data_IF_742880595455
#
_entry.id   IF_742880595455
#
_cell.length_a   1.000
_cell.length_b   1.000
_cell.length_c   1.000
_cell.angle_alpha   90.00
_cell.angle_beta   90.00
_cell.angle_gamma   90.00
#
_symmetry.space_group_name_H-M   'P 1'
#
loop_
_entity.id
_entity.type
_entity.pdbx_description
1 polymer ?
#
# COMPACT_ATOMS: atom_id res chain seq x y z
N UNK A 1 -0.11 -11.05 3.76
CA UNK A 1 -0.79 -12.33 3.48
C UNK A 1 -0.30 -13.40 3.93
N UNK A 2 1.23 -13.89 3.71
CA UNK A 2 1.60 -14.80 4.72
C UNK A 2 1.27 -15.13 6.31
N UNK A 3 1.10 -13.81 7.11
CA UNK A 3 1.02 -14.13 8.26
C UNK A 3 -0.43 -14.16 8.55
N UNK A 4 -1.38 -13.40 7.75
CA UNK A 4 -2.69 -14.01 7.48
C UNK A 4 -3.22 -15.94 7.25
N UNK A 5 -2.38 -16.31 6.56
CA UNK A 5 -2.56 -18.03 6.31
C UNK A 5 -2.08 -18.74 7.52
N UNK A 6 -0.85 -17.82 8.01
CA UNK A 6 -0.41 -18.80 9.47
C UNK A 6 -1.25 -18.62 10.29
N UNK A 7 -1.80 -17.17 10.39
CA UNK A 7 -3.36 -17.20 11.59
C UNK A 7 -4.65 -17.98 11.34
N UNK A 8 -4.51 -18.47 10.06
CA UNK A 8 -5.94 -19.10 9.45
C UNK A 8 -5.92 -20.65 10.13
N UNK A 9 -4.40 -21.29 9.49
CA UNK A 9 -3.69 -22.31 10.15
C UNK A 9 -3.84 -22.86 11.58
N UNK A 10 -3.26 -21.57 11.82
CA UNK A 10 -3.07 -21.75 13.72
C UNK A 10 -4.59 -22.06 14.29
N UNK A 11 -5.62 -20.81 14.02
CA UNK A 11 -6.81 -20.72 14.61
C UNK A 11 -7.44 -21.41 14.50
N UNK A 12 -7.31 -22.62 13.39
CA UNK A 12 -8.74 -23.81 12.79
C UNK A 12 -8.12 -24.65 13.36
N UNK A 13 -6.82 -25.04 13.24
CA UNK A 13 -6.32 -26.25 14.54
C UNK A 13 -6.43 -25.91 15.97
N UNK A 14 -6.29 -24.81 16.53
CA UNK A 14 -6.51 -24.44 17.90
C UNK A 14 -7.71 -24.79 18.99
N UNK A 15 -8.82 -24.11 17.60
CA UNK A 15 -10.21 -23.91 18.47
C UNK A 15 -11.39 -25.26 17.58
N UNK A 16 -10.41 -25.93 16.66
CA UNK A 16 -10.72 -27.04 15.87
C UNK A 16 -12.61 -26.67 15.44
N UNK A 17 -12.62 -25.60 14.64
CA UNK A 17 -13.46 -24.92 13.55
C UNK A 17 -13.13 -25.76 12.40
N UNK A 18 -14.27 -25.77 11.86
CA UNK A 18 -14.41 -25.96 10.31
C UNK A 18 -13.58 -24.88 8.87
N UNK A 19 -13.87 -23.39 9.44
CA UNK A 19 -13.48 -22.55 8.71
C UNK A 19 -14.01 -21.19 9.60
N UNK A 20 -12.96 -20.27 9.02
CA UNK A 20 -12.61 -18.88 10.03
C UNK A 20 -13.06 -18.07 8.59
N UNK A 21 -13.57 -16.38 9.11
CA UNK A 21 -13.53 -15.73 7.60
C UNK A 21 -13.49 -14.21 8.86
N UNK A 22 -12.34 -13.87 8.48
CA UNK A 22 -12.07 -12.38 9.29
C UNK A 22 -11.98 -11.45 7.98
N UNK A 23 -11.86 -9.80 8.70
CA UNK A 23 -12.02 -8.80 7.73
C UNK A 23 -10.54 -7.86 8.32
N UNK A 24 -9.83 -7.56 7.85
CA UNK A 24 -8.41 -7.18 8.61
C UNK A 24 -8.02 -5.41 7.62
N UNK A 25 -7.89 -4.27 8.07
CA UNK A 25 -7.95 -3.66 7.55
C UNK A 25 -6.28 -3.28 7.48
N UNK A 26 -5.33 -2.79 6.59
CA UNK A 26 -4.51 -2.86 6.25
C UNK A 26 -3.98 -1.62 5.73
N UNK A 27 -2.62 -0.33 6.36
CA UNK A 27 -2.20 0.69 6.27
C UNK A 27 -1.30 1.27 7.30
N UNK A 28 -1.47 2.83 6.96
CA UNK A 28 -0.23 3.23 7.76
C UNK A 28 -0.81 3.81 9.70
N UNK A 29 -2.16 3.53 9.53
CA UNK A 29 -2.54 4.65 10.21
C UNK A 29 -2.69 5.70 10.63
N UNK A 30 -2.57 6.43 9.49
CA UNK A 30 -2.65 8.02 9.01
C UNK A 30 -3.20 8.49 8.12
N UNK A 31 -3.26 10.01 7.83
CA UNK A 31 -3.73 10.19 6.46
C UNK A 31 -2.52 10.60 5.86
N UNK A 32 -2.57 10.48 4.49
CA UNK A 32 -1.72 10.81 3.66
C UNK A 32 -2.18 11.66 2.22
N UNK A 33 -1.64 12.80 1.66
CA UNK A 33 -2.68 13.63 0.89
C UNK A 33 -1.93 13.29 -0.08
N UNK A 34 -3.08 13.58 -1.15
CA UNK A 34 -2.63 13.64 -2.88
C UNK A 34 -1.13 14.78 -2.83
N UNK A 35 -1.23 15.79 -2.87
CA UNK A 35 0.28 16.80 -2.44
C UNK A 35 0.97 16.09 -1.27
N UNK A 36 1.09 15.41 -0.41
CA UNK A 36 2.43 14.82 0.23
C UNK A 36 3.20 13.59 -1.32
N UNK A 37 2.19 12.96 -1.90
CA UNK A 37 2.72 12.47 -2.64
C UNK A 37 3.18 12.72 -3.42
N UNK A 38 2.56 13.45 -4.25
CA UNK A 38 3.32 14.62 -4.97
C UNK A 38 4.54 15.40 -4.88
N UNK A 39 4.93 16.13 -3.48
CA UNK A 39 5.70 16.40 -3.01
C UNK A 39 7.30 15.64 -2.76
N UNK A 40 6.56 14.13 -2.56
CA UNK A 40 7.35 13.23 -1.61
C UNK A 40 7.92 13.12 -3.69
N UNK A 41 7.30 12.48 -4.79
CA UNK A 41 8.15 12.21 -5.67
C UNK A 41 9.31 13.82 -6.72
N UNK A 42 8.85 14.59 -6.11
CA UNK A 42 10.13 15.55 -6.10
C UNK A 42 11.06 15.62 -4.96
N UNK A 43 10.67 15.40 -3.78
CA UNK A 43 12.12 15.47 -2.89
C UNK A 43 12.79 14.33 -3.29
N UNK A 44 12.30 13.30 -2.97
CA UNK A 44 13.10 11.66 -2.68
C UNK A 44 13.46 11.48 -4.35
N UNK A 45 13.02 11.88 -5.18
CA UNK A 45 12.98 11.25 -6.92
C UNK A 45 13.76 12.83 -7.83
N UNK A 46 13.43 13.52 -7.09
CA UNK A 46 13.56 14.79 -8.02
C UNK A 46 12.85 14.55 -9.94
N UNK A 47 11.10 14.30 -9.09
CA UNK A 47 10.47 14.12 -10.33
C UNK A 47 9.64 15.38 -9.89
N UNK A 48 9.58 16.55 -10.77
CA UNK A 48 8.28 17.13 -10.93
C UNK A 48 6.78 16.40 -11.85
N UNK A 49 5.59 16.34 -11.06
CA UNK A 49 4.75 15.68 -11.12
C UNK A 49 3.55 17.06 -11.80
N UNK A 50 3.36 16.71 -13.09
CA UNK A 50 2.40 17.81 -13.57
C UNK A 50 0.68 17.45 -12.29
N UNK A 51 0.24 18.07 -12.38
CA UNK A 51 -1.34 18.30 -11.71
C UNK A 51 -1.74 19.56 -11.84
N UNK A 52 -3.12 19.28 -11.70
CA UNK A 52 -4.39 20.03 -11.62
C UNK A 52 -5.12 19.93 -10.88
N UNK A 53 -6.40 21.20 -10.23
CA UNK A 53 -6.97 21.16 -9.60
C UNK A 53 -8.56 20.46 -10.16
N UNK A 54 -9.35 19.76 -9.96
CA UNK A 54 -10.85 19.59 -10.24
C UNK A 54 -11.81 19.14 -8.97
N UNK A 55 -13.25 19.27 -9.77
CA UNK A 55 -14.47 19.46 -8.66
C UNK A 55 -14.08 18.10 -7.87
N UNK A 56 -14.27 18.53 -7.09
CA UNK A 56 -14.72 17.28 -5.97
C UNK A 56 -15.83 16.47 -6.58
N UNK A 57 -15.23 14.87 -6.33
CA UNK A 57 -15.88 14.13 -6.98
C UNK A 57 -17.64 13.40 -6.18
N UNK A 58 -18.35 13.50 -6.31
CA UNK A 58 -20.02 12.58 -5.63
C UNK A 58 -19.01 11.27 -4.47
N UNK A 59 -18.98 11.77 -3.71
CA UNK A 59 -18.77 10.33 -2.48
C UNK A 59 -17.23 10.42 -1.97
N UNK A 60 -16.89 11.12 -2.52
CA UNK A 60 -14.83 11.78 -1.93
C UNK A 60 -15.46 12.01 -0.49
N UNK A 61 -14.64 11.71 0.42
CA UNK A 61 -14.51 11.52 1.65
C UNK A 61 -13.32 12.82 1.89
N UNK A 62 -13.47 13.85 3.35
CA UNK A 62 -11.86 14.91 3.26
C UNK A 62 -11.49 14.05 3.28
N UNK A 63 -10.99 12.74 4.46
CA UNK A 63 -10.14 12.19 4.54
C UNK A 63 -10.22 10.67 5.81
N UNK A 64 -9.90 9.90 4.93
CA UNK A 64 -9.75 8.34 5.33
C UNK A 64 -8.39 7.39 5.75
N UNK A 65 -8.47 6.55 6.48
CA UNK A 65 -7.24 5.84 6.63
C UNK A 65 -7.95 4.78 7.39
N UNK A 66 -7.24 4.23 6.92
CA UNK A 66 -6.98 2.51 7.79
C UNK A 66 -7.01 2.84 9.66
N UNK A 67 -8.09 1.91 10.46
CA UNK A 67 -7.26 1.29 11.85
C UNK A 67 -6.97 -0.12 11.53
N UNK A 68 -5.66 0.04 12.03
CA UNK A 68 -5.06 -1.50 11.61
C UNK A 68 -4.32 -2.23 13.02
N UNK A 69 -5.55 -1.84 14.31
CA UNK A 69 -5.14 -2.36 15.44
C UNK A 69 -5.59 -4.10 15.54
N UNK A 70 -6.49 -4.14 14.71
CA UNK A 70 -6.82 -5.49 14.67
C UNK A 70 -5.80 -6.62 13.54
N UNK A 71 -5.22 -5.70 13.15
CA UNK A 71 -3.81 -6.27 12.27
C UNK A 71 -2.78 -6.82 13.09
N UNK A 72 -2.85 -5.69 13.85
CA UNK A 72 -1.87 -5.72 15.06
C UNK A 72 -1.96 -6.49 16.13
N UNK A 73 -2.98 -6.73 16.85
CA UNK A 73 -3.39 -7.52 17.56
C UNK A 73 -3.99 -9.34 16.68
N UNK A 74 -3.65 -9.45 16.48
CA UNK A 74 -4.34 -10.89 15.36
C UNK A 74 -3.28 -11.26 14.41
N UNK A 75 -2.08 -10.55 13.70
CA UNK A 75 -1.68 -11.14 12.91
C UNK A 75 -0.26 -10.67 13.21
N UNK A 76 -0.06 -9.67 14.84
CA UNK A 76 1.38 -8.73 15.17
C UNK A 76 2.09 -8.34 13.87
N UNK A 77 1.14 -7.54 12.99
CA UNK A 77 1.28 -6.90 11.63
C UNK A 77 1.25 -5.53 12.24
N UNK A 78 2.51 -5.22 11.71
CA UNK A 78 2.70 -3.23 11.08
C UNK A 78 3.39 -2.62 10.27
N UNK A 79 3.04 -1.45 9.76
CA UNK A 79 3.27 -1.11 8.55
C UNK A 79 5.40 -0.48 9.07
N UNK A 80 5.70 -1.39 8.13
CA UNK A 80 7.42 -1.15 8.49
C UNK A 80 7.74 -0.22 7.06
N UNK A 81 7.20 0.04 6.07
CA UNK A 81 7.56 0.99 4.66
C UNK A 81 6.83 2.39 5.01
N UNK A 82 7.47 3.31 4.57
CA UNK A 82 7.31 4.30 4.48
C UNK A 82 7.01 5.17 2.97
N UNK A 83 6.70 6.43 3.25
CA UNK A 83 5.99 6.88 1.85
C UNK A 83 7.59 7.09 0.77
N UNK A 84 8.27 7.16 1.22
CA UNK A 84 9.57 7.56 0.76
C UNK A 84 10.26 6.44 0.31
N UNK A 85 9.63 4.89 1.30
CA UNK A 85 9.87 3.73 0.25
C UNK A 85 9.13 3.18 -0.35
N UNK A 86 7.68 3.66 -0.75
CA UNK A 86 7.05 3.31 -1.39
C UNK A 86 6.77 4.15 -2.47
N UNK A 87 7.40 5.12 -2.90
CA UNK A 87 7.77 6.41 -3.99
C UNK A 87 9.16 5.49 -5.05
N UNK A 88 9.79 5.50 -3.90
CA UNK A 88 11.70 5.29 -4.47
C UNK A 88 11.19 3.67 -5.06
N UNK A 89 10.83 3.21 -4.68
CA UNK A 89 10.27 1.28 -5.08
C UNK A 89 9.17 1.89 -6.55
N UNK A 90 8.61 2.72 -6.64
CA UNK A 90 7.29 2.66 -7.79
C UNK A 90 8.33 3.35 -9.19
N UNK A 91 9.51 4.13 -8.44
CA UNK A 91 10.03 4.92 -9.63
C UNK A 91 11.03 3.81 -10.48
N UNK A 92 11.62 3.00 -9.34
CA UNK A 92 12.50 1.61 -9.55
C UNK A 92 11.74 0.96 -10.35
N UNK A 93 10.74 0.19 -10.21
CA UNK A 93 9.83 -0.37 -10.94
C UNK A 93 9.52 -0.14 -12.48
N UNK A 94 9.03 1.35 -12.83
CA UNK A 94 8.76 1.94 -13.81
C UNK A 94 9.71 2.19 -15.03
N UNK A 95 11.19 2.38 -14.17
CA UNK A 95 11.97 2.26 -14.98
C UNK A 95 12.78 0.87 -15.64
N UNK A 96 12.07 -0.25 -13.90
CA UNK A 96 13.08 -1.48 -15.06
C UNK A 96 11.99 -1.86 -16.00
N UNK A 97 10.45 -1.53 -16.08
CA UNK A 97 9.89 -2.07 -17.23
C UNK A 97 9.76 -1.33 -18.52
N UNK A 98 10.06 0.13 -18.34
CA UNK A 98 11.01 0.67 -19.63
C UNK A 98 11.98 -0.15 -20.22
N UNK A 99 12.88 -0.21 -19.35
CA UNK A 99 14.24 -0.77 -19.99
C UNK A 99 13.96 -2.48 -20.88
N UNK A 100 13.11 -3.08 -19.65
CA UNK A 100 12.64 -4.49 -20.36
C UNK A 100 11.75 -4.17 -21.40
N UNK A 101 11.31 -3.47 -21.83
CA UNK A 101 9.80 -3.31 -23.22
C UNK A 101 10.68 -2.82 -24.19
N UNK A 102 11.93 -1.89 -24.20
CA UNK A 102 12.91 -1.70 -25.27
C UNK A 102 13.72 -2.78 -25.58
N UNK A 103 14.06 -3.63 -24.42
CA UNK A 103 14.48 -5.21 -24.61
C UNK A 103 14.33 -6.04 -25.81
N UNK A 104 12.45 -6.24 -25.90
CA UNK A 104 11.59 -6.42 -26.74
C UNK A 104 11.38 -6.32 -27.93
N UNK A 105 11.69 -4.63 -28.08
CA UNK A 105 11.69 -4.13 -29.25
C UNK A 105 13.25 -4.04 -30.48
N UNK A 106 14.11 -5.24 -29.95
CA UNK A 106 14.83 -5.31 -30.68
C UNK A 106 15.49 -6.96 -31.20
N UNK A 107 15.17 -7.71 -30.41
CA UNK A 107 13.99 -9.49 -30.72
C UNK A 107 13.46 -9.15 -31.42
#
# INVERSE_FOLDING_TARGET
>A
HILGLSFLEQHTKKNNVKGVCEHINLGEGKGTSVMDIIKGFKTFCNIDIPYEYNDKRQGDVGCVYANCDKAKRLLQWETKKTLQDSITSYVYFIKYIKNSLKYREHI
#
